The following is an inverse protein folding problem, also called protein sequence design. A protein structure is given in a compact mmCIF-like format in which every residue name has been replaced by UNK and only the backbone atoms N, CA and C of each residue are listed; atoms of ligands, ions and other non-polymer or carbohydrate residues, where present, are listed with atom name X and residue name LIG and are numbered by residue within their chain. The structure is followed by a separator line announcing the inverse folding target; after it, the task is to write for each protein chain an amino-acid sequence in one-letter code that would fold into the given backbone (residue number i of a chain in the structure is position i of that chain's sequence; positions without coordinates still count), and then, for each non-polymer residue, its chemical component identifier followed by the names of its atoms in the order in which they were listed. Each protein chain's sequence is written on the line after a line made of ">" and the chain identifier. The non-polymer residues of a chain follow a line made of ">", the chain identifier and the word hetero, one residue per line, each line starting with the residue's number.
data_IF_097638939138
#
_entry.id   IF_097638939138
#
_cell.length_a   1.000
_cell.length_b   1.000
_cell.length_c   1.000
_cell.angle_alpha   90.00
_cell.angle_beta   90.00
_cell.angle_gamma   90.00
#
_symmetry.space_group_name_H-M   'P 1'
#
loop_
_entity.id
_entity.type
_entity.pdbx_description
1 polymer ?
#
# COMPACT_ATOMS: atom_id res chain seq x y z
N UNK A 1 -57.21 -54.93 10.26
CA UNK A 1 -57.13 -56.09 10.00
C UNK A 1 -56.07 -56.72 9.52
N UNK A 2 -55.86 -58.06 9.75
CA UNK A 2 -54.94 -58.67 9.11
C UNK A 2 -53.45 -58.30 8.57
N UNK A 3 -52.52 -58.99 8.89
CA UNK A 3 -51.64 -60.72 8.99
C UNK A 3 -50.28 -60.05 9.46
N UNK A 4 -49.91 -60.50 10.67
CA UNK A 4 -49.31 -62.15 11.05
C UNK A 4 -47.30 -62.21 10.54
N UNK A 5 -46.80 -63.10 11.40
CA UNK A 5 -45.77 -62.99 10.98
C UNK A 5 -44.60 -62.75 11.78
N UNK A 6 -44.24 -63.50 12.40
CA UNK A 6 -43.19 -64.91 12.52
C UNK A 6 -41.96 -64.77 12.27
N UNK A 7 -40.63 -64.93 12.96
CA UNK A 7 -40.48 -64.67 14.49
C UNK A 7 -39.02 -65.97 15.02
N UNK A 8 -38.83 -66.19 16.18
CA UNK A 8 -37.70 -67.25 16.80
C UNK A 8 -36.49 -66.75 16.55
N UNK A 9 -35.58 -67.43 17.30
CA UNK A 9 -35.39 -68.19 18.45
C UNK A 9 -34.16 -68.34 19.09
N UNK A 10 -33.91 -67.53 20.06
CA UNK A 10 -33.02 -68.07 21.31
C UNK A 10 -32.43 -67.47 22.26
N UNK A 11 -32.68 -67.29 23.59
CA UNK A 11 -32.51 -68.67 24.46
C UNK A 11 -31.55 -69.08 24.85
N UNK A 12 -31.42 -69.62 26.06
CA UNK A 12 -31.39 -69.71 27.39
C UNK A 12 -31.12 -68.35 28.08
N UNK A 13 -30.93 -68.39 29.20
CA UNK A 13 -30.55 -69.52 30.75
C UNK A 13 -31.22 -68.21 31.93
N UNK A 14 -31.62 -69.21 33.46
CA UNK A 14 -31.17 -68.89 34.81
C UNK A 14 -30.51 -68.02 34.94
N UNK A 15 -31.21 -67.08 36.26
CA UNK A 15 -30.99 -67.22 37.77
C UNK A 15 -30.58 -67.37 38.15
N UNK A 16 -29.92 -66.90 39.53
CA UNK A 16 -30.51 -65.72 41.00
C UNK A 16 -30.10 -66.37 41.98
N UNK A 17 -30.46 -65.52 42.84
CA UNK A 17 -30.63 -65.88 44.49
C UNK A 17 -29.42 -65.86 45.90
N UNK A 18 -30.11 -65.13 46.86
CA UNK A 18 -28.89 -65.40 48.27
C UNK A 18 -27.62 -64.24 48.15
N UNK A 19 -27.89 -64.19 49.45
CA UNK A 19 -28.36 -64.21 51.00
C UNK A 19 -28.23 -62.74 51.80
N UNK A 20 -28.55 -62.75 52.97
CA UNK A 20 -28.82 -61.32 54.15
C UNK A 20 -27.89 -61.64 55.35
N UNK A 21 -27.61 -60.17 55.67
CA UNK A 21 -27.17 -59.82 57.12
C UNK A 21 -26.21 -60.27 57.61
N UNK A 22 -25.37 -59.13 58.32
CA UNK A 22 -25.66 -58.51 59.85
C UNK A 22 -24.29 -58.12 60.38
N UNK A 23 -24.87 -56.88 61.06
CA UNK A 23 -24.14 -55.53 61.24
C UNK A 23 -22.82 -55.49 62.04
N UNK A 24 -22.32 -54.43 62.02
CA UNK A 24 -21.26 -54.02 63.35
C UNK A 24 -20.84 -53.02 63.16
N UNK A 25 -21.27 -51.52 64.21
CA UNK A 25 -20.66 -50.82 64.94
C UNK A 25 -20.49 -49.75 64.08
N UNK A 26 -20.37 -48.28 65.00
CA UNK A 26 -20.20 -46.96 64.74
C UNK A 26 -20.41 -45.86 63.26
N UNK A 27 -20.91 -44.84 64.24
CA UNK A 27 -20.79 -43.73 63.07
C UNK A 27 -19.59 -42.46 63.43
N UNK A 28 -19.54 -41.69 62.14
CA UNK A 28 -18.43 -40.55 62.13
C UNK A 28 -16.89 -40.76 62.32
N UNK A 29 -16.55 -40.53 60.97
CA UNK A 29 -15.54 -38.79 60.98
C UNK A 29 -15.69 -38.86 59.60
N UNK A 30 -15.63 -37.55 58.62
CA UNK A 30 -14.97 -36.90 57.58
C UNK A 30 -15.08 -37.72 56.31
N UNK A 31 -15.48 -36.66 55.59
CA UNK A 31 -15.85 -37.19 53.82
C UNK A 31 -14.42 -36.87 53.67
N UNK A 32 -13.72 -37.72 53.10
CA UNK A 32 -12.92 -38.02 51.93
C UNK A 32 -12.47 -37.01 50.74
N UNK A 33 -11.85 -35.69 50.76
CA UNK A 33 -11.10 -34.88 49.75
C UNK A 33 -9.99 -35.61 48.73
N UNK A 34 -11.06 -35.86 47.80
CA UNK A 34 -9.73 -37.13 46.94
C UNK A 34 -10.00 -36.24 45.21
N UNK A 35 -10.78 -34.92 45.13
CA UNK A 35 -10.30 -34.34 43.75
C UNK A 35 -10.05 -33.03 43.73
N UNK A 36 -8.99 -32.44 44.60
CA UNK A 36 -8.24 -31.17 44.61
C UNK A 36 -6.99 -31.32 43.69
N UNK A 37 -6.14 -31.93 43.93
CA UNK A 37 -4.64 -31.59 42.87
C UNK A 37 -5.42 -32.22 41.07
N UNK A 38 -6.07 -32.47 40.91
CA UNK A 38 -6.54 -32.93 40.15
C UNK A 38 -7.49 -31.24 38.75
N UNK A 39 -7.93 -30.87 39.85
CA UNK A 39 -8.74 -29.49 39.72
C UNK A 39 -7.53 -28.36 39.50
N UNK A 40 -6.90 -28.26 40.34
CA UNK A 40 -5.51 -27.21 40.58
C UNK A 40 -4.62 -27.54 39.58
N UNK A 41 -4.26 -28.80 39.02
CA UNK A 41 -3.59 -28.71 37.76
C UNK A 41 -4.33 -28.26 36.46
N UNK A 42 -5.47 -28.72 36.45
CA UNK A 42 -6.65 -27.97 34.87
C UNK A 42 -6.60 -26.46 35.12
N UNK A 43 -6.52 -25.84 36.59
CA UNK A 43 -6.89 -24.20 36.18
C UNK A 43 -5.61 -23.94 35.87
N UNK A 44 -4.55 -24.40 36.39
CA UNK A 44 -2.53 -24.20 36.49
C UNK A 44 -2.79 -23.67 34.47
N UNK A 45 -3.01 -25.45 34.03
CA UNK A 45 -3.30 -25.20 32.48
C UNK A 45 -4.46 -24.03 31.87
N UNK A 46 -5.01 -23.65 32.47
CA UNK A 46 -5.73 -22.74 32.24
C UNK A 46 -5.38 -21.47 32.05
N UNK A 47 -4.67 -20.99 33.29
CA UNK A 47 -3.90 -19.99 33.58
C UNK A 47 -2.84 -20.09 32.51
N UNK A 48 -2.04 -20.88 32.50
CA UNK A 48 -1.09 -20.90 31.12
C UNK A 48 -1.38 -20.46 30.05
N UNK A 49 -2.75 -21.28 29.47
CA UNK A 49 -3.40 -20.71 27.89
C UNK A 49 -3.71 -19.55 27.83
N UNK A 50 -4.43 -19.13 28.94
CA UNK A 50 -4.66 -17.43 28.77
C UNK A 50 -3.85 -16.60 29.48
N UNK A 51 -2.84 -17.05 29.87
CA UNK A 51 -1.15 -16.18 29.90
C UNK A 51 -0.87 -15.87 28.70
N UNK A 52 -0.81 -17.17 27.85
CA UNK A 52 -0.15 -17.45 26.62
C UNK A 52 -0.69 -16.50 25.69
N UNK A 53 -2.30 -16.69 25.78
CA UNK A 53 -2.85 -15.78 24.99
C UNK A 53 -2.93 -14.30 25.27
N UNK A 54 -3.65 -13.67 25.81
CA UNK A 54 -2.82 -12.31 26.51
C UNK A 54 -1.08 -12.21 26.13
N UNK A 55 -0.43 -12.54 26.34
CA UNK A 55 1.15 -12.44 25.86
C UNK A 55 0.81 -12.74 24.35
N UNK A 56 0.21 -13.16 23.99
CA UNK A 56 0.05 -13.36 22.26
C UNK A 56 -0.72 -12.26 21.49
N UNK A 57 -1.65 -11.67 22.52
CA UNK A 57 -2.23 -10.52 22.30
C UNK A 57 -1.45 -9.15 22.38
N UNK A 58 -0.44 -8.68 23.22
CA UNK A 58 0.02 -7.86 24.05
C UNK A 58 1.21 -7.70 23.01
N UNK A 59 1.77 -8.94 22.52
CA UNK A 59 2.92 -8.98 21.83
C UNK A 59 2.22 -8.32 20.20
N UNK A 60 1.23 -8.57 20.12
CA UNK A 60 0.29 -8.05 18.17
C UNK A 60 -0.21 -6.47 18.73
N UNK A 61 -0.72 -6.18 19.60
CA UNK A 61 -0.75 -5.16 20.00
C UNK A 61 0.20 -3.61 20.43
N UNK A 62 1.21 -4.45 20.85
CA UNK A 62 2.44 -3.45 21.15
C UNK A 62 3.45 -3.08 20.38
N UNK A 63 3.31 -4.42 19.34
CA UNK A 63 4.49 -3.96 18.35
C UNK A 63 5.76 -4.65 18.70
N UNK A 64 5.77 -4.91 20.02
CA UNK A 64 7.29 -5.78 20.62
C UNK A 64 7.89 -6.86 19.43
N UNK A 65 7.65 -7.68 18.95
CA UNK A 65 7.87 -8.46 17.94
C UNK A 65 8.57 -7.78 16.73
N UNK A 66 7.61 -6.63 16.49
CA UNK A 66 8.37 -6.04 15.15
C UNK A 66 10.04 -4.98 15.63
N UNK A 67 9.64 -4.67 17.05
CA UNK A 67 11.09 -4.20 17.94
C UNK A 67 11.83 -5.12 17.39
N UNK A 68 11.89 -6.27 18.08
CA UNK A 68 12.87 -7.54 18.36
C UNK A 68 13.24 -7.82 16.65
N UNK A 69 12.54 -8.33 16.07
CA UNK A 69 13.13 -8.23 14.01
C UNK A 69 13.46 -6.97 14.16
N UNK A 70 13.32 -5.47 14.19
CA UNK A 70 14.15 -4.29 13.54
C UNK A 70 15.17 -4.13 14.50
N UNK A 71 16.07 -4.68 15.58
CA UNK A 71 17.12 -4.89 16.41
C UNK A 71 18.10 -5.60 15.73
N UNK A 72 17.32 -6.80 15.04
CA UNK A 72 17.72 -8.01 14.59
C UNK A 72 18.28 -7.62 13.53
N UNK A 73 17.81 -6.84 12.62
CA UNK A 73 18.08 -6.50 11.53
C UNK A 73 19.32 -5.33 11.78
N UNK A 74 19.39 -4.57 12.62
CA UNK A 74 19.97 -3.61 12.77
C UNK A 74 21.34 -4.19 13.04
N UNK A 75 21.35 -5.03 13.57
CA UNK A 75 22.35 -5.72 14.51
C UNK A 75 22.98 -7.00 13.30
N UNK A 76 22.41 -6.92 12.43
CA UNK A 76 22.76 -7.83 10.87
C UNK A 76 23.00 -6.69 9.83
N UNK A 77 22.36 -5.71 10.05
CA UNK A 77 23.05 -4.62 9.03
C UNK A 77 24.82 -4.00 9.37
N UNK A 78 25.03 -4.38 10.79
CA UNK A 78 26.24 -3.36 11.32
C UNK A 78 27.54 -4.54 11.62
N UNK A 79 27.04 -6.00 10.55
CA UNK A 79 28.30 -6.88 10.40
C UNK A 79 28.29 -7.31 8.64
N UNK A 80 27.53 -6.23 7.90
CA UNK A 80 28.02 -5.89 6.47
C UNK A 80 29.35 -5.23 6.23
N UNK A 81 30.15 -5.80 4.86
CA UNK A 81 31.81 -5.03 4.76
C UNK A 81 31.42 -3.79 4.43
N UNK A 82 29.93 -2.70 3.93
CA UNK A 82 29.63 -1.79 3.33
C UNK A 82 28.80 -0.73 4.34
N UNK A 83 29.32 -1.01 5.62
CA UNK A 83 28.39 -0.44 7.19
C UNK A 83 29.24 1.07 7.03
N UNK A 84 28.81 2.28 7.02
CA UNK A 84 29.28 3.29 7.20
C UNK A 84 28.67 3.77 8.88
N UNK A 85 29.69 3.97 10.08
CA UNK A 85 29.49 4.15 11.17
C UNK A 85 28.76 5.34 11.51
N UNK A 86 28.63 6.41 10.03
CA UNK A 86 27.78 7.39 10.04
C UNK A 86 26.63 7.36 10.09
N UNK A 87 25.97 6.46 9.67
CA UNK A 87 24.65 5.70 9.50
C UNK A 87 23.88 6.43 10.99
N UNK A 88 22.83 7.03 11.05
CA UNK A 88 21.80 7.14 12.56
C UNK A 88 21.43 5.78 12.34
N UNK A 89 20.92 4.73 13.62
CA UNK A 89 20.66 3.81 13.79
C UNK A 89 18.43 3.94 13.35
N UNK A 90 18.33 5.19 13.18
CA UNK A 90 16.94 5.35 12.93
C UNK A 90 16.88 5.57 11.59
N UNK A 91 17.99 5.41 10.30
CA UNK A 91 18.10 5.16 9.21
C UNK A 91 18.36 3.81 8.59
N UNK A 92 19.27 3.09 9.26
CA UNK A 92 19.26 1.64 9.10
C UNK A 92 18.52 1.08 8.44
N UNK A 93 17.13 0.86 9.25
CA UNK A 93 16.19 0.23 8.05
C UNK A 93 15.74 0.78 7.12
N UNK A 94 16.47 1.75 6.72
CA UNK A 94 15.91 2.35 5.20
C UNK A 94 16.90 2.36 4.38
N UNK A 95 18.25 2.09 4.62
CA UNK A 95 19.37 1.63 3.69
C UNK A 95 19.61 0.55 3.16
N UNK A 96 19.85 0.19 2.27
CA UNK A 96 20.05 -1.10 1.95
C UNK A 96 21.41 -1.39 0.68
N UNK A 97 21.94 -2.31 0.45
CA UNK A 97 22.75 -2.66 -0.01
C UNK A 97 22.33 -4.09 -1.06
N UNK A 98 21.40 -3.49 -2.41
CA UNK A 98 21.28 -5.02 -2.85
C UNK A 98 22.25 -5.86 -3.08
N UNK A 99 21.94 -7.41 -3.78
CA UNK A 99 22.80 -8.13 -4.68
C UNK A 99 21.60 -8.59 -5.50
N UNK A 100 22.08 -8.03 -6.86
CA UNK A 100 21.43 -8.70 -7.98
C UNK A 100 21.87 -9.96 -8.17
N UNK A 101 20.66 -10.81 -8.64
CA UNK A 101 20.98 -12.27 -9.62
C UNK A 101 21.32 -11.92 -10.87
N UNK A 102 21.13 -10.53 -11.75
CA UNK A 102 21.71 -10.46 -13.04
C UNK A 102 22.65 -9.94 -13.30
N UNK A 103 23.70 -9.50 -12.43
CA UNK A 103 24.94 -8.82 -12.83
C UNK A 103 24.87 -8.28 -11.32
N UNK A 104 26.42 -8.52 -11.26
CA UNK A 104 27.09 -8.09 -10.43
C UNK A 104 27.08 -6.19 -10.16
N UNK A 105 27.25 -5.42 -8.91
CA UNK A 105 27.04 -4.37 -8.94
C UNK A 105 28.90 -3.49 -8.26
N UNK A 106 29.61 -4.30 -8.98
CA UNK A 106 31.41 -3.80 -8.94
C UNK A 106 31.59 -2.44 -8.35
N UNK A 107 31.74 -1.66 -8.56
CA UNK A 107 32.32 -0.31 -7.89
C UNK A 107 31.40 0.23 -6.80
N UNK A 108 30.01 0.02 -7.51
CA UNK A 108 28.83 0.14 -6.78
C UNK A 108 28.12 -0.58 -5.71
N UNK A 109 28.86 -1.65 -5.39
CA UNK A 109 28.07 -2.64 -4.72
C UNK A 109 28.24 -1.79 -3.11
N UNK A 110 29.28 -1.30 -2.53
CA UNK A 110 28.84 -0.28 -1.32
C UNK A 110 27.99 0.81 -1.51
N UNK A 111 27.37 1.11 -2.37
CA UNK A 111 26.39 2.33 -2.80
C UNK A 111 25.17 2.11 -1.65
N UNK A 112 24.82 2.79 -1.21
CA UNK A 112 23.42 3.04 -0.11
C UNK A 112 22.56 3.09 -1.32
N UNK A 113 21.30 1.97 -1.24
CA UNK A 113 20.13 2.01 -1.98
C UNK A 113 19.05 2.37 -1.34
N UNK A 114 18.30 3.56 -1.57
CA UNK A 114 16.93 3.86 -0.66
C UNK A 114 15.96 3.46 -1.30
N UNK A 115 14.87 2.62 -0.80
CA UNK A 115 13.40 1.93 -1.90
C UNK A 115 12.40 3.21 -1.44
N UNK A 116 11.51 3.16 -2.33
CA UNK A 116 10.83 4.01 -2.49
C UNK A 116 9.73 3.72 -3.64
N UNK A 117 8.31 4.32 -2.86
CA UNK A 117 7.32 4.05 -3.91
C UNK A 117 6.42 5.38 -4.02
N UNK A 118 6.02 5.91 -5.32
CA UNK A 118 5.52 7.16 -6.11
C UNK A 118 3.68 6.48 -5.53
N UNK A 119 3.22 6.96 -4.67
CA UNK A 119 1.79 6.79 -4.34
C UNK A 119 0.62 7.52 -4.84
N UNK A 120 -0.55 7.37 -5.95
CA UNK A 120 -1.02 8.55 -6.51
C UNK A 120 -1.75 8.15 -7.47
N UNK A 121 -2.92 8.98 -7.53
CA UNK A 121 -4.12 8.42 -9.01
C UNK A 121 -3.82 8.94 -9.91
N UNK A 122 -4.30 8.93 -10.80
CA UNK A 122 -4.85 9.03 -12.46
C UNK A 122 -4.65 10.12 -12.73
N UNK A 123 -3.97 10.86 -13.53
CA UNK A 123 -3.81 12.32 -13.66
C UNK A 123 -3.72 13.28 -12.43
N UNK A 124 -2.89 12.95 -11.28
CA UNK A 124 -2.48 14.13 -10.08
C UNK A 124 -0.81 14.42 -10.54
N UNK A 125 -0.57 13.87 -11.70
CA UNK A 125 0.61 14.88 -12.29
C UNK A 125 1.63 14.03 -12.24
N UNK A 126 2.09 12.58 -11.51
CA UNK A 126 3.02 11.55 -10.95
C UNK A 126 4.07 11.26 -12.27
N UNK A 127 3.32 10.84 -13.26
CA UNK A 127 4.49 11.28 -14.73
C UNK A 127 5.40 12.33 -14.76
N UNK A 128 5.39 13.06 -14.42
CA UNK A 128 5.95 14.51 -14.41
C UNK A 128 6.80 14.37 -13.40
N UNK A 129 5.91 13.96 -12.06
CA UNK A 129 7.49 14.01 -10.76
C UNK A 129 8.01 12.88 -11.41
N UNK A 130 7.94 11.52 -11.63
CA UNK A 130 8.66 10.54 -11.86
C UNK A 130 9.82 11.22 -12.79
N UNK A 131 9.42 11.96 -14.30
CA UNK A 131 10.47 12.39 -15.27
C UNK A 131 11.68 12.94 -14.64
N UNK A 132 10.97 14.16 -13.77
CA UNK A 132 11.51 14.93 -12.53
C UNK A 132 13.01 13.91 -11.78
N UNK A 133 12.05 13.27 -11.17
CA UNK A 133 13.41 12.38 -10.06
C UNK A 133 14.24 11.20 -10.95
N UNK A 134 13.53 10.88 -12.31
CA UNK A 134 14.85 9.97 -13.19
C UNK A 134 15.15 11.08 -13.56
N UNK A 135 15.18 12.31 -13.50
CA UNK A 135 16.60 13.24 -14.23
C UNK A 135 17.67 13.35 -13.42
N UNK A 136 17.69 12.44 -12.04
CA UNK A 136 18.92 12.55 -11.33
C UNK A 136 19.41 11.36 -11.66
N UNK A 137 20.78 11.35 -11.85
CA UNK A 137 21.53 10.12 -12.08
C UNK A 137 21.36 9.52 -11.08
N UNK A 138 21.30 9.05 -9.99
CA UNK A 138 21.22 7.92 -8.91
C UNK A 138 19.87 7.50 -8.43
N UNK A 139 18.90 8.19 -8.86
CA UNK A 139 17.19 7.61 -8.92
C UNK A 139 16.84 7.04 -10.25
N UNK A 140 16.30 5.85 -9.83
CA UNK A 140 15.45 4.80 -10.68
C UNK A 140 14.15 4.54 -10.68
N UNK A 141 12.87 5.18 -10.78
CA UNK A 141 11.28 5.14 -10.76
C UNK A 141 11.33 4.20 -12.22
N UNK A 142 10.84 3.29 -11.60
CA UNK A 142 10.30 1.80 -13.20
C UNK A 142 8.86 2.10 -13.39
N UNK A 143 8.27 2.95 -13.47
CA UNK A 143 6.90 3.50 -13.87
C UNK A 143 5.99 2.85 -13.21
N UNK A 144 4.90 2.79 -13.98
CA UNK A 144 3.64 1.53 -13.48
C UNK A 144 3.61 0.21 -13.96
N UNK A 145 5.21 -0.69 -12.57
CA UNK A 145 5.01 -1.67 -13.04
C UNK A 145 3.43 -2.49 -12.83
N UNK A 146 2.59 -2.24 -12.14
CA UNK A 146 1.78 -2.79 -11.72
C UNK A 146 0.24 -2.41 -12.50
N UNK A 147 0.56 -1.95 -13.05
CA UNK A 147 -0.83 -1.14 -14.83
C UNK A 147 -0.95 -2.61 -15.20
N UNK A 148 0.03 -3.64 -15.55
CA UNK A 148 -0.25 -4.73 -15.92
C UNK A 148 -0.92 -6.01 -14.53
N UNK A 149 -2.12 -6.68 -15.31
CA UNK A 149 -2.68 -7.05 -14.14
C UNK A 149 -1.79 -8.27 -13.84
N UNK A 150 -1.34 -9.46 -14.26
CA UNK A 150 -0.64 -10.32 -13.51
C UNK A 150 0.12 -10.40 -12.56
N UNK A 151 0.95 -8.97 -12.58
CA UNK A 151 1.99 -8.60 -11.34
C UNK A 151 1.02 -8.51 -10.09
N UNK A 152 -0.40 -8.05 -10.13
CA UNK A 152 -1.48 -7.84 -9.03
C UNK A 152 -2.30 -8.28 -8.99
N UNK A 153 -2.38 -9.78 -9.37
CA UNK A 153 -3.42 -10.72 -9.32
C UNK A 153 -3.57 -11.14 -7.99
N UNK A 154 -3.05 -11.31 -7.12
CA UNK A 154 -2.90 -11.92 -5.25
C UNK A 154 -1.27 -10.89 -5.07
N UNK A 155 -1.51 -11.21 -3.66
CA UNK A 155 -0.04 -10.21 -2.80
C UNK A 155 0.98 -11.22 -3.08
N UNK A 156 1.14 -12.68 -3.01
CA UNK A 156 2.22 -13.13 -3.46
C UNK A 156 2.66 -12.61 -5.12
N UNK A 157 2.62 -12.25 -5.86
CA UNK A 157 2.74 -11.67 -7.12
C UNK A 157 3.21 -10.32 -6.63
N UNK A 158 2.50 -9.75 -6.35
CA UNK A 158 2.98 -8.16 -5.64
C UNK A 158 4.11 -8.18 -5.22
N UNK A 159 4.42 -9.08 -3.89
CA UNK A 159 5.95 -9.52 -3.48
C UNK A 159 6.47 -9.56 -4.06
N UNK A 160 6.21 -10.99 -4.95
CA UNK A 160 7.42 -11.05 -6.10
C UNK A 160 8.09 -9.66 -6.83
N UNK A 161 7.00 -9.38 -7.37
CA UNK A 161 7.64 -7.82 -8.16
C UNK A 161 8.15 -6.61 -7.62
N UNK A 162 7.62 -6.66 -6.13
CA UNK A 162 8.44 -5.61 -5.50
C UNK A 162 9.93 -6.31 -5.17
N UNK A 163 10.32 -7.31 -4.50
CA UNK A 163 11.31 -7.82 -4.50
C UNK A 163 12.42 -7.78 -5.45
N UNK A 164 11.68 -8.29 -6.80
CA UNK A 164 12.57 -8.11 -7.90
C UNK A 164 13.10 -6.39 -8.68
N UNK A 165 11.79 -5.56 -8.01
CA UNK A 165 12.38 -4.28 -8.40
C UNK A 165 13.55 -3.79 -6.86
N UNK A 166 13.61 -4.18 -5.90
CA UNK A 166 14.33 -3.95 -5.08
C UNK A 166 15.61 -4.35 -4.91
N UNK A 167 15.62 -5.67 -5.78
CA UNK A 167 17.19 -6.10 -5.92
C UNK A 167 17.43 -5.98 -7.10
N UNK A 168 17.24 -4.75 -7.29
CA UNK A 168 17.77 -4.19 -9.06
C UNK A 168 17.65 -5.08 -9.52
N UNK A 169 17.47 -6.36 -9.59
CA UNK A 169 16.32 -7.49 -11.27
C UNK A 169 15.86 -6.44 -11.77
N UNK A 170 15.15 -5.41 -12.00
CA UNK A 170 14.30 -5.00 -12.67
C UNK A 170 15.02 -3.95 -13.85
N UNK A 171 15.13 -4.84 -14.72
CA UNK A 171 15.56 -4.01 -16.40
C UNK A 171 14.47 -3.25 -16.97
N UNK A 172 14.87 -1.71 -16.92
CA UNK A 172 14.32 -0.77 -17.67
C UNK A 172 14.81 0.55 -18.30
N UNK A 173 13.74 1.10 -19.18
CA UNK A 173 14.25 2.75 -19.46
C UNK A 173 14.67 3.50 -18.01
N UNK A 174 14.79 3.29 -16.77
CA UNK A 174 14.88 4.05 -15.88
C UNK A 174 16.37 3.67 -15.14
N UNK A 175 17.07 2.57 -15.79
CA UNK A 175 18.38 2.17 -15.07
C UNK A 175 19.25 2.93 -15.71
N UNK A 176 20.15 3.13 -15.07
CA UNK A 176 21.16 4.03 -15.03
C UNK A 176 22.33 3.67 -15.47
N UNK A 177 23.44 4.61 -16.07
CA UNK A 177 25.11 4.22 -15.92
C UNK A 177 26.05 4.27 -14.79
N UNK A 178 25.57 5.43 -14.01
CA UNK A 178 25.70 5.72 -12.65
C UNK A 178 25.11 4.69 -11.36
N UNK A 179 26.04 4.66 -10.23
CA UNK A 179 25.32 3.92 -9.02
C UNK A 179 24.27 4.31 -8.44
N UNK A 180 23.01 3.19 -8.64
CA UNK A 180 21.40 4.00 -8.44
C UNK A 180 21.46 4.02 -6.43
N UNK A 181 21.29 5.15 -6.26
CA UNK A 181 21.32 5.21 -4.70
C UNK A 181 19.79 5.19 -4.43
N UNK A 182 18.71 5.38 -4.82
CA UNK A 182 17.49 4.95 -4.86
C UNK A 182 16.74 4.38 -5.85
N UNK A 183 15.97 3.29 -5.76
CA UNK A 183 15.25 2.36 -6.59
C UNK A 183 13.85 2.58 -5.83
N UNK A 184 12.87 2.67 -7.06
CA UNK A 184 11.58 2.58 -7.27
C UNK A 184 10.63 2.50 -8.11
N UNK A 185 8.93 3.01 -7.50
CA UNK A 185 8.18 2.97 -8.94
C UNK A 185 7.11 3.98 -8.79
N UNK A 186 6.00 4.06 -9.45
CA UNK A 186 5.12 5.13 -9.81
C UNK A 186 3.66 3.98 -9.36
N UNK A 187 2.87 3.81 -8.19
CA UNK A 187 2.13 3.29 -8.24
C UNK A 187 0.63 4.26 -7.59
N UNK A 188 -0.26 3.26 -8.77
CA UNK A 188 -1.55 3.86 -8.96
C UNK A 188 -2.31 3.69 -7.42
N UNK A 189 -3.59 3.92 -6.73
CA UNK A 189 -4.00 3.35 -5.75
C UNK A 189 -4.90 2.76 -6.08
N UNK A 190 -5.50 2.37 -7.35
CA UNK A 190 -6.43 1.47 -7.99
C UNK A 190 -5.93 -0.04 -7.96
N UNK A 191 -4.04 -0.05 -8.60
CA UNK A 191 -3.67 -1.25 -8.92
C UNK A 191 -3.41 -1.61 -8.24
N UNK A 192 -4.39 -2.62 -7.33
CA UNK A 192 -4.02 -3.27 -6.21
C UNK A 192 -3.31 -3.02 -5.22
N UNK A 193 -2.83 -1.88 -4.68
CA UNK A 193 -1.72 -0.88 -3.74
C UNK A 193 -3.32 -1.58 -2.32
N UNK A 194 -4.55 -0.10 -2.70
CA UNK A 194 -5.71 -0.17 -1.85
C UNK A 194 -6.40 -1.75 -1.36
N UNK A 195 -6.55 -2.60 -2.23
CA UNK A 195 -6.86 -4.07 -1.92
C UNK A 195 -6.17 -4.51 -1.01
N UNK A 196 -4.61 -4.69 -1.14
CA UNK A 196 -3.94 -5.05 -0.50
C UNK A 196 -2.76 -4.32 0.53
N UNK A 197 -3.65 -3.38 1.19
CA UNK A 197 -2.83 -2.43 1.98
C UNK A 197 -2.33 -3.00 3.10
N UNK A 198 -2.64 -3.83 4.10
CA UNK A 198 -2.15 -4.33 5.35
C UNK A 198 -1.06 -4.87 5.06
N UNK A 199 -0.99 -5.37 4.03
CA UNK A 199 0.17 -6.46 3.71
C UNK A 199 1.21 -5.80 2.75
N UNK A 200 0.52 -4.71 2.00
CA UNK A 200 2.12 -3.64 1.54
C UNK A 200 2.15 -3.08 2.32
N UNK A 201 1.84 -2.47 3.38
CA UNK A 201 1.86 -1.73 4.77
C UNK A 201 3.16 -2.21 5.05
N UNK A 202 2.99 -3.55 5.85
CA UNK A 202 4.04 -4.43 6.95
C UNK A 202 5.03 -5.04 5.78
N UNK A 203 4.86 -5.04 3.77
CA UNK A 203 5.86 -5.04 3.46
C UNK A 203 7.00 -3.77 3.22
N UNK A 204 6.33 -2.58 3.21
CA UNK A 204 6.94 -1.54 3.37
C UNK A 204 7.47 -1.47 4.73
N UNK A 205 7.07 -1.74 5.51
CA UNK A 205 7.62 -1.43 7.07
C UNK A 205 8.90 -2.57 7.04
N UNK A 206 8.59 -3.60 6.86
CA UNK A 206 9.65 -4.61 6.83
C UNK A 206 11.22 -4.61 6.05
N UNK A 207 10.81 -3.62 4.93
CA UNK A 207 11.62 -3.34 3.57
C UNK A 207 12.24 -2.01 3.24
N UNK A 208 11.94 -1.21 4.76
CA UNK A 208 12.53 0.25 4.23
C UNK A 208 11.95 0.98 3.15
N UNK A 209 10.47 0.57 2.74
CA UNK A 209 10.27 1.62 1.43
C UNK A 209 9.70 2.63 2.21
N UNK A 210 10.24 3.68 1.73
CA UNK A 210 9.82 5.46 1.75
C UNK A 210 8.38 5.65 0.45
N UNK A 211 7.64 5.85 1.44
CA UNK A 211 6.39 6.19 0.73
C UNK A 211 5.99 7.61 0.16
N UNK A 212 6.02 8.06 -1.38
CA UNK A 212 5.60 9.65 -1.46
C UNK A 212 4.46 9.62 -2.10
N UNK A 213 3.66 10.25 -1.18
CA UNK A 213 2.16 9.88 -1.75
C UNK A 213 1.78 12.06 -2.80
N UNK A 214 1.69 11.55 -4.01
CA UNK A 214 1.54 12.55 -4.79
C UNK A 214 0.48 12.65 -5.04
N UNK A 215 -0.46 13.78 -4.08
CA UNK A 215 -2.36 13.76 -4.81
C UNK A 215 -2.38 15.11 -5.62
N UNK A 216 -3.79 15.53 -5.60
CA UNK A 216 -4.45 16.86 -6.18
C UNK A 216 -5.46 17.31 -5.66
N UNK A 217 -5.22 17.81 -5.29
CA UNK A 217 -6.36 19.27 -4.43
C UNK A 217 -7.61 19.55 -5.18
N UNK A 218 -7.21 19.52 -6.86
CA UNK A 218 -8.48 20.45 -7.44
C UNK A 218 -9.16 18.74 -8.22
N UNK A 219 -10.14 18.14 -7.65
CA UNK A 219 -10.50 17.08 -8.17
C UNK A 219 -11.25 17.62 -8.90
N UNK A 220 -11.93 18.29 -9.35
CA UNK A 220 -12.87 18.72 -10.92
C UNK A 220 -11.81 18.94 -11.88
N UNK A 221 -10.82 19.74 -11.92
CA UNK A 221 -9.87 19.65 -12.39
C UNK A 221 -8.77 18.61 -12.89
N UNK A 222 -8.75 17.14 -12.00
CA UNK A 222 -8.45 15.97 -12.09
C UNK A 222 -9.18 15.26 -12.99
N UNK A 223 -10.82 15.24 -12.68
CA UNK A 223 -11.87 14.62 -13.41
C UNK A 223 -11.71 14.91 -15.45
N UNK A 224 -11.89 16.31 -15.01
CA UNK A 224 -11.69 16.93 -16.76
C UNK A 224 -10.14 16.23 -17.15
N UNK A 225 -9.52 16.01 -16.76
CA UNK A 225 -8.01 15.66 -17.40
C UNK A 225 -7.98 13.80 -17.09
N UNK A 226 -9.10 13.14 -16.34
CA UNK A 226 -9.54 12.00 -16.89
C UNK A 226 -10.05 12.00 -18.36
N UNK A 227 -11.22 12.48 -18.37
CA UNK A 227 -12.11 12.49 -19.07
C UNK A 227 -11.67 13.02 -20.83
N UNK A 228 -10.39 13.68 -20.78
CA UNK A 228 -10.00 13.90 -21.30
C UNK A 228 -9.13 12.93 -21.79
N UNK A 229 -8.53 12.29 -21.20
CA UNK A 229 -6.83 11.14 -21.21
C UNK A 229 -8.46 9.85 -21.93
N UNK A 230 -9.24 9.49 -21.92
CA UNK A 230 -10.18 8.88 -22.42
C UNK A 230 -10.59 8.87 -24.02
N UNK A 231 -11.23 10.38 -24.04
CA UNK A 231 -11.47 10.83 -25.46
C UNK A 231 -10.38 10.52 -26.45
N UNK A 232 -8.81 11.06 -26.03
CA UNK A 232 -7.66 10.42 -26.67
C UNK A 232 -7.32 9.70 -26.78
N UNK A 233 -7.15 8.32 -25.80
CA UNK A 233 -7.51 7.04 -26.33
C UNK A 233 -8.71 6.74 -26.69
N UNK A 234 -9.71 6.79 -27.29
CA UNK A 234 -10.68 6.26 -28.29
C UNK A 234 -10.02 7.15 -29.74
N UNK A 235 -10.45 8.70 -29.66
CA UNK A 235 -9.89 8.97 -31.13
C UNK A 235 -8.62 9.05 -31.36
N UNK A 236 -7.69 9.46 -30.96
CA UNK A 236 -6.19 8.82 -30.66
C UNK A 236 -5.79 10.25 -31.36
N UNK A 237 -5.77 11.59 -30.89
CA UNK A 237 -5.79 12.50 -31.43
C UNK A 237 -4.68 13.21 -32.00
N UNK A 238 -3.13 11.99 -31.63
CA UNK A 238 -2.42 12.75 -32.10
C UNK A 238 -1.87 11.67 -33.41
N UNK A 239 -2.17 12.45 -34.65
CA UNK A 239 -1.35 11.07 -35.73
C UNK A 239 -1.71 9.36 -35.55
N UNK A 240 -3.25 9.66 -35.04
CA UNK A 240 -3.70 7.74 -34.77
C UNK A 240 -2.99 7.17 -33.10
N UNK A 241 -2.29 8.01 -32.55
CA UNK A 241 -1.64 7.58 -31.30
C UNK A 241 -2.33 8.40 -30.17
N UNK A 242 -2.25 7.38 -29.52
CA UNK A 242 -2.65 8.26 -27.94
C UNK A 242 -1.46 8.95 -26.96
N UNK A 243 -1.59 9.49 -26.53
CA UNK A 243 -0.37 10.19 -25.71
C UNK A 243 -0.99 10.81 -24.48
N UNK A 244 -0.82 9.72 -22.85
CA UNK A 244 -1.45 10.67 -22.50
C UNK A 244 0.07 11.70 -21.70
N UNK A 245 1.05 11.47 -22.02
CA UNK A 245 1.89 13.02 -21.82
C UNK A 245 2.59 13.09 -22.91
N UNK A 246 3.13 14.33 -23.75
CA UNK A 246 3.35 15.14 -24.49
C UNK A 246 4.85 16.35 -24.34
N UNK A 247 5.24 16.28 -25.03
CA UNK A 247 6.19 16.81 -25.24
C UNK A 247 6.50 18.42 -25.85
N UNK A 248 6.15 18.59 -26.83
CA UNK A 248 5.63 19.87 -27.43
C UNK A 248 4.22 20.73 -26.63
N UNK A 249 4.51 22.08 -27.27
CA UNK A 249 3.30 23.04 -26.86
C UNK A 249 2.44 22.40 -27.66
N UNK A 250 2.44 22.17 -29.03
CA UNK A 250 1.37 21.89 -30.50
C UNK A 250 0.57 20.57 -29.98
N UNK A 251 1.24 19.51 -29.58
CA UNK A 251 0.43 18.34 -28.75
C UNK A 251 -0.27 18.45 -27.54
N UNK A 252 0.09 19.59 -26.76
CA UNK A 252 -0.56 20.48 -25.63
C UNK A 252 -1.44 20.36 -26.20
N UNK A 253 -1.33 21.46 -26.91
CA UNK A 253 -2.59 22.62 -27.94
C UNK A 253 -3.71 21.61 -28.37
N UNK A 254 -3.17 20.30 -29.10
CA UNK A 254 -4.15 20.05 -29.91
C UNK A 254 -4.78 19.03 -28.47
N UNK A 255 -4.31 18.58 -27.85
CA UNK A 255 -5.13 17.98 -26.43
C UNK A 255 -5.97 18.31 -25.63
N UNK A 256 -5.91 19.92 -25.77
CA UNK A 256 -6.38 21.06 -24.82
C UNK A 256 -7.58 21.29 -25.79
N UNK A 257 -7.73 20.33 -27.09
CA UNK A 257 -8.72 21.36 -27.79
C UNK A 257 -10.50 20.81 -26.98
N UNK A 258 -10.63 19.53 -26.86
CA UNK A 258 -11.59 18.51 -26.16
C UNK A 258 -11.87 19.27 -25.22
N UNK A 259 -13.17 19.51 -25.28
CA UNK A 259 -13.68 19.89 -23.74
C UNK A 259 -14.82 18.84 -23.36
N UNK A 260 -14.99 17.92 -22.24
CA UNK A 260 -16.09 16.77 -22.19
C UNK A 260 -17.37 17.63 -21.18
N UNK A 261 -18.31 17.36 -22.06
CA UNK A 261 -19.76 17.44 -21.28
C UNK A 261 -20.15 16.69 -20.29
N UNK A 262 -19.84 17.37 -18.78
CA UNK A 262 -19.65 16.56 -17.32
C UNK A 262 -21.57 15.98 -16.91
N UNK A 263 -21.77 14.60 -16.91
CA UNK A 263 -23.02 14.40 -15.84
C UNK A 263 -22.90 14.88 -15.02
N UNK A 264 -23.87 15.79 -14.30
CA UNK A 264 -24.18 16.45 -12.97
C UNK A 264 -24.61 15.96 -12.45
N UNK A 265 -25.44 14.09 -12.48
CA UNK A 265 -25.88 13.97 -11.85
C UNK A 265 -24.28 12.55 -11.02
N UNK A 266 -23.59 12.39 -11.50
CA UNK A 266 -22.87 11.69 -11.31
C UNK A 266 -21.62 11.81 -10.79
N UNK A 267 -21.82 13.75 -10.85
CA UNK A 267 -20.49 14.63 -10.66
C UNK A 267 -20.28 14.45 -8.85
N UNK A 268 -20.88 14.99 -8.04
CA UNK A 268 -20.80 14.34 -6.61
C UNK A 268 -20.25 13.38 -6.20
N UNK A 269 -20.73 12.38 -6.96
CA UNK A 269 -20.14 10.93 -6.65
C UNK A 269 -18.93 10.27 -7.08
N UNK A 270 -18.51 11.12 -7.78
CA UNK A 270 -17.27 11.02 -8.28
C UNK A 270 -16.04 12.06 -7.64
N UNK A 271 -16.48 13.10 -7.39
CA UNK A 271 -15.68 14.01 -6.59
C UNK A 271 -15.42 13.53 -5.07
N UNK A 272 -16.79 12.67 -4.07
CA UNK A 272 -16.42 12.30 -3.24
C UNK A 272 -15.81 10.74 -3.29
N UNK A 273 -15.88 9.88 -3.87
CA UNK A 273 -15.38 8.65 -4.65
C UNK A 273 -13.63 8.99 -4.63
N UNK A 274 -13.12 9.71 -5.56
CA UNK A 274 -11.80 10.32 -5.37
C UNK A 274 -11.41 10.84 -4.29
N UNK A 275 -11.95 12.20 -3.36
CA UNK A 275 -11.70 12.49 -1.98
C UNK A 275 -11.61 11.18 -1.25
N UNK A 276 -12.48 10.42 -0.37
CA UNK A 276 -12.43 9.48 -0.08
C UNK A 276 -11.28 8.29 -0.01
N UNK A 277 -10.91 7.91 -1.30
CA UNK A 277 -9.88 7.14 -1.79
C UNK A 277 -8.27 7.83 -1.71
N UNK A 278 -8.47 8.92 -1.46
CA UNK A 278 -7.27 9.99 -1.02
C UNK A 278 -6.91 9.80 0.55
N UNK A 279 -8.56 10.28 1.29
CA UNK A 279 -7.97 9.70 2.72
C UNK A 279 -7.66 8.44 3.31
N UNK A 280 -8.97 7.35 2.73
CA UNK A 280 -8.37 6.02 3.18
C UNK A 280 -7.06 5.60 2.69
N UNK A 281 -6.24 6.20 1.43
CA UNK A 281 -4.93 5.53 1.20
C UNK A 281 -3.69 6.34 2.19
N UNK A 282 -4.12 7.61 2.74
CA UNK A 282 -2.77 8.15 3.83
C UNK A 282 -3.70 7.55 4.89
N UNK A 283 -4.90 7.43 5.67
CA UNK A 283 -4.77 6.63 6.65
C UNK A 283 -4.65 4.89 6.81
N UNK A 284 -4.58 4.41 5.68
CA UNK A 284 -4.20 2.99 5.49
C UNK A 284 -2.97 3.23 5.59
N UNK A 285 -1.84 4.20 5.57
CA UNK A 285 -0.24 3.90 5.03
C UNK A 285 0.32 4.98 6.56
N UNK A 286 -0.62 5.80 7.30
CA UNK A 286 0.07 6.55 8.22
C UNK A 286 1.11 6.03 9.29
N UNK A 287 1.14 4.06 9.15
CA UNK A 287 1.84 4.00 10.36
C UNK A 287 3.94 3.59 9.15
N UNK A 288 3.64 4.00 8.18
CA UNK A 288 4.93 3.90 7.17
C UNK A 288 5.69 5.37 6.89
N UNK A 289 6.87 5.04 6.70
CA UNK A 289 7.92 6.44 6.56
C UNK A 289 7.41 6.95 5.37
N UNK A 290 6.55 8.15 5.36
CA UNK A 290 5.92 8.81 4.19
C UNK A 290 6.17 10.10 4.42
N UNK A 291 5.89 10.78 3.05
CA UNK A 291 5.91 12.20 2.57
C UNK A 291 4.75 12.53 1.65
N UNK A 292 4.02 13.14 1.97
CA UNK A 292 2.78 14.13 1.08
C UNK A 292 2.85 15.30 0.52
N UNK A 293 2.69 14.88 -0.76
CA UNK A 293 2.80 16.32 -1.90
C UNK A 293 1.74 16.36 -2.13
N UNK A 294 1.23 17.83 -2.83
CA UNK A 294 0.09 18.13 -3.87
C UNK A 294 0.62 18.76 -5.07
N UNK A 295 0.19 18.44 -6.07
CA UNK A 295 0.49 18.33 -7.75
C UNK A 295 0.44 20.24 -7.59
N UNK A 296 -0.69 21.04 -7.19
CA UNK A 296 -0.81 22.20 -6.75
C UNK A 296 0.44 23.27 -6.07
N UNK A 297 1.06 22.26 -5.36
CA UNK A 297 2.25 22.82 -4.82
C UNK A 297 3.45 22.65 -5.22
N UNK A 298 3.91 21.62 -6.09
CA UNK A 298 4.89 21.25 -6.71
C UNK A 298 5.34 22.15 -8.50
N UNK A 299 3.58 22.16 -8.76
CA UNK A 299 3.59 23.06 -10.01
C UNK A 299 3.84 25.30 -9.66
N UNK A 300 3.20 25.23 -8.86
CA UNK A 300 3.99 26.60 -7.76
C UNK A 300 4.88 26.94 -7.57
N UNK A 301 5.28 25.47 -6.44
CA UNK A 301 7.18 25.94 -6.47
C UNK A 301 7.99 24.82 -6.57
N UNK A 302 8.77 24.58 -7.66
CA UNK A 302 9.67 23.48 -7.70
C UNK A 302 10.61 22.91 -6.99
N UNK A 303 10.91 23.70 -5.97
CA UNK A 303 11.32 23.57 -4.87
C UNK A 303 11.58 22.47 -3.95
N UNK A 304 9.63 22.05 -3.54
CA UNK A 304 9.01 20.74 -2.99
C UNK A 304 9.85 19.59 -3.69
N UNK A 305 10.24 19.56 -4.75
CA UNK A 305 11.02 18.43 -5.08
C UNK A 305 12.35 18.11 -4.39
N UNK A 306 13.35 19.27 -3.69
CA UNK A 306 14.18 19.34 -2.29
C UNK A 306 13.76 18.53 -1.53
N UNK A 307 12.48 18.64 -0.67
CA UNK A 307 11.83 18.24 0.02
C UNK A 307 11.97 16.57 -0.02
N UNK A 308 11.88 15.90 -1.07
CA UNK A 308 11.90 14.78 -1.55
C UNK A 308 13.04 13.83 -1.43
N UNK A 309 14.12 14.96 -2.29
CA UNK A 309 15.69 14.61 -2.29
C UNK A 309 16.15 14.39 -0.73
N UNK A 310 15.39 15.64 0.47
CA UNK A 310 16.25 15.38 1.49
C UNK A 310 15.53 13.95 2.92
N UNK A 311 13.95 13.75 1.82
CA UNK A 311 13.48 12.86 2.54
C UNK A 311 13.75 10.83 2.34
N UNK A 312 14.45 10.83 1.15
CA UNK A 312 15.44 9.69 0.87
C UNK A 312 17.05 10.11 0.73
N UNK A 313 17.61 11.28 1.19
CA UNK A 313 18.81 11.00 1.65
C UNK A 313 19.57 11.41 0.67
N UNK A 314 19.16 11.70 -0.57
CA UNK A 314 19.94 12.00 -1.73
C UNK A 314 20.47 13.35 -2.27
N UNK A 315 21.84 13.64 -2.57
CA UNK A 315 22.08 15.32 -2.90
C UNK A 315 21.12 16.06 -3.48
N UNK A 316 21.10 17.09 -3.30
CA UNK A 316 20.39 18.39 -4.16
C UNK A 316 20.58 18.70 -5.23
N UNK A 317 20.01 18.13 -6.61
CA UNK A 317 20.24 19.01 -8.03
C UNK A 317 19.23 19.06 -8.51
N UNK A 318 19.59 20.18 -9.64
CA UNK A 318 18.66 20.70 -10.74
C UNK A 318 18.33 20.06 -11.41
N UNK A 319 16.59 19.29 -11.12
CA UNK A 319 15.64 18.27 -11.83
C UNK A 319 15.33 18.75 -12.90
N UNK A 320 15.35 18.40 -14.00
CA UNK A 320 14.80 18.44 -15.33
C UNK A 320 13.00 17.84 -16.09
N UNK A 321 12.76 18.32 -16.72
CA UNK A 321 12.04 17.31 -17.56
C UNK A 321 11.05 17.60 -18.71
N UNK A 322 10.83 16.97 -20.03
CA UNK A 322 10.41 17.24 -21.02
C UNK A 322 8.91 17.14 -21.19
N UNK A 323 8.57 16.62 -19.95
CA UNK A 323 6.70 16.95 -20.30
C UNK A 323 6.23 18.13 -20.28
N UNK A 324 5.28 18.51 -21.26
CA UNK A 324 4.51 19.51 -21.31
C UNK A 324 3.16 19.37 -20.50
N UNK A 325 2.70 20.76 -19.90
CA UNK A 325 0.73 20.73 -19.64
C UNK A 325 0.04 20.76 -20.66
N UNK A 326 -0.79 19.95 -20.48
CA UNK A 326 -1.86 20.04 -21.78
C UNK A 326 -2.63 21.36 -20.93
N UNK A 327 -3.80 21.06 -19.97
CA UNK A 327 -4.47 22.24 -19.93
C UNK A 327 -4.14 23.51 -19.26
N UNK A 328 -3.96 24.52 -19.91
CA UNK A 328 -3.00 25.57 -19.35
C UNK A 328 -4.30 26.52 -19.07
N UNK A 329 -5.28 26.83 -19.99
CA UNK A 329 -6.30 27.72 -19.84
C UNK A 329 -7.36 27.55 -18.28
N UNK A 330 -8.00 28.33 -17.89
CA UNK A 330 -8.86 28.56 -16.93
C UNK A 330 -9.53 27.27 -16.40
N UNK A 331 -10.57 26.83 -15.75
CA UNK A 331 -10.96 25.34 -15.52
C UNK A 331 -12.36 25.66 -16.57
N UNK A 332 -13.25 26.69 -16.43
CA UNK A 332 -13.85 27.34 -17.38
C UNK A 332 -14.05 26.65 -18.62
N UNK A 333 -12.86 27.19 -18.92
CA UNK A 333 -12.23 27.24 -20.39
C UNK A 333 -12.25 25.39 -21.04
N UNK A 334 -11.32 24.73 -20.03
CA UNK A 334 -11.81 23.13 -20.64
C UNK A 334 -13.01 22.06 -20.26
N UNK A 335 -14.21 22.88 -19.72
CA UNK A 335 -15.53 22.03 -19.92
C UNK A 335 -16.75 22.54 -20.88
N UNK A 336 -17.47 21.80 -21.37
CA UNK A 336 -18.34 22.41 -22.34
C UNK A 336 -19.37 22.37 -21.78
N UNK A 337 -20.76 22.14 -20.81
CA UNK A 337 -21.53 22.65 -20.12
C UNK A 337 -21.07 23.46 -18.72
N UNK A 338 -20.30 24.29 -18.63
CA UNK A 338 -19.80 24.85 -17.60
C UNK A 338 -20.61 25.63 -16.43
N UNK A 339 -22.04 25.76 -16.65
CA UNK A 339 -22.89 26.41 -16.44
C UNK A 339 -23.89 25.53 -15.65
N UNK A 340 -23.83 24.50 -16.14
CA UNK A 340 -24.40 23.09 -15.41
C UNK A 340 -23.56 22.39 -14.30
N UNK A 341 -21.95 22.90 -14.66
CA UNK A 341 -20.70 21.57 -13.31
C UNK A 341 -20.53 23.24 -12.52
N UNK A 342 -21.05 24.48 -12.47
CA UNK A 342 -20.72 25.23 -11.52
C UNK A 342 -22.15 25.34 -11.07
N UNK A 343 -23.61 25.44 -11.98
CA UNK A 343 -24.59 25.18 -10.46
C UNK A 343 -24.53 23.70 -9.71
N UNK A 344 -24.31 22.81 -10.40
CA UNK A 344 -24.33 21.49 -9.44
C UNK A 344 -23.27 21.80 -8.31
N UNK A 345 -22.09 22.41 -7.90
CA UNK A 345 -20.98 22.65 -7.06
C UNK A 345 -21.16 23.67 -6.53
N UNK A 346 -21.78 24.73 -6.62
CA UNK A 346 -22.17 25.78 -5.79
C UNK A 346 -23.01 25.18 -4.57
N UNK A 347 -23.07 26.13 -3.63
CA UNK A 347 -23.09 25.74 -2.36
C UNK A 347 -22.71 24.03 -1.62
N UNK A 348 -21.75 23.11 -2.45
CA UNK A 348 -21.20 21.80 -1.83
C UNK A 348 -20.20 22.20 -1.39
N UNK A 349 -19.57 21.62 -0.54
CA UNK A 349 -18.15 21.24 0.13
C UNK A 349 -16.91 21.16 -1.35
N UNK A 350 -17.80 21.07 -2.21
CA UNK A 350 -16.76 21.22 -3.81
C UNK A 350 -16.62 22.45 -4.62
N UNK A 351 -16.87 23.31 -4.32
CA UNK A 351 -17.53 24.60 -4.63
C UNK A 351 -16.22 25.28 -4.84
N UNK A 352 -14.99 25.02 -4.12
CA UNK A 352 -13.65 25.66 -4.08
C UNK A 352 -12.79 25.34 -5.14
N UNK A 353 -13.38 23.96 -5.56
CA UNK A 353 -12.64 23.51 -7.13
C UNK A 353 -12.94 24.28 -8.31
N UNK A 354 -14.19 25.24 -8.38
CA UNK A 354 -14.20 25.74 -9.93
C UNK A 354 -13.60 27.28 -10.22
N UNK A 355 -12.95 27.79 -9.06
CA UNK A 355 -12.20 28.49 -8.63
C UNK A 355 -10.54 28.63 -8.97
N UNK A 356 -10.22 27.16 -9.65
CA UNK A 356 -8.90 26.89 -10.36
C UNK A 356 -7.29 27.14 -9.35
N UNK A 357 -7.58 27.95 -8.57
CA UNK A 357 -6.16 28.06 -7.86
C UNK A 357 -7.24 27.21 -6.22
N UNK A 358 -6.32 26.76 -6.18
CA UNK A 358 -6.30 25.93 -4.13
C UNK A 358 -6.13 27.61 -3.86
N UNK A 359 -7.34 27.68 -2.44
CA UNK A 359 -6.87 28.51 -1.11
C UNK A 359 -5.39 27.81 -0.69
N UNK A 360 -5.53 28.83 0.39
CA UNK A 360 -3.54 28.69 0.57
C UNK A 360 -4.12 27.52 1.76
#
# INVERSE_FOLDING_TARGET
>A
MEEAGKGRERVVEVEDLSATTKDAAVVSTKPAKRHPLVLWIAILGLIMLVGMYIFSLSLKQNGMLFGLLQTNMIEKEREKPCHDPRIPDTEIPYVHYPTPNTYDREECACTEVRFFAILSMQRSGSGWVETLLNSHPNISSNGEIFSVKPRRSNITEITKTLDKLYNLDWYSSAAKNECTAAVGLKWMLNQGLMKHHQEIVKYFNQRGVSAIFLLRRNLLQRYVSILANAHDSAMKQLNGTHKAHVHSKQEAEILAQYKPTIDKKTLITELKRSDKLAADALMNFKNTRHIVLYYEDVVKNRTKLMDVLDFLRLPKRKLSSRHVKIHTKRLRDHIDNWADVSNALTGTRFESFLNGRSRR
#
